data_IF_500967039257
#
_entry.id   IF_500967039257
#
_cell.length_a   1.000
_cell.length_b   1.000
_cell.length_c   1.000
_cell.angle_alpha   90.00
_cell.angle_beta   90.00
_cell.angle_gamma   90.00
#
_symmetry.space_group_name_H-M   'P 1'
#
loop_
_entity.id
_entity.type
_entity.pdbx_description
1 polymer ?
#
# COMPACT_ATOMS: atom_id res chain seq x y z
N UNK A 1 26.80 20.74 7.48
CA UNK A 1 25.60 20.60 7.47
C UNK A 1 25.20 18.73 8.00
N UNK A 2 24.83 18.30 9.16
CA UNK A 2 24.44 17.00 9.40
C UNK A 2 23.80 16.21 8.52
N UNK A 3 23.75 15.11 8.34
CA UNK A 3 22.99 14.44 7.34
C UNK A 3 21.55 14.04 8.24
N UNK A 4 20.90 13.75 7.28
CA UNK A 4 19.26 12.55 7.95
C UNK A 4 19.88 11.75 8.67
N UNK A 5 20.91 11.19 8.09
CA UNK A 5 21.28 9.42 8.80
C UNK A 5 21.81 9.82 10.20
N UNK A 6 22.88 10.79 10.23
CA UNK A 6 23.31 11.62 11.04
C UNK A 6 22.60 11.62 12.48
N UNK A 7 21.29 12.25 11.85
CA UNK A 7 20.45 12.69 13.26
C UNK A 7 19.66 11.78 14.15
N UNK A 8 19.57 10.24 12.69
CA UNK A 8 18.56 9.30 13.17
C UNK A 8 19.56 8.48 14.39
N UNK A 9 21.04 8.04 13.73
CA UNK A 9 21.98 7.12 14.10
C UNK A 9 22.28 7.37 15.62
N UNK A 10 22.39 9.37 15.74
CA UNK A 10 22.11 9.49 17.22
C UNK A 10 21.00 9.67 17.77
N UNK A 11 19.93 9.61 17.42
CA UNK A 11 18.13 9.47 18.36
C UNK A 11 18.32 7.98 18.65
N UNK A 12 18.81 7.47 18.08
CA UNK A 12 19.10 5.20 18.32
C UNK A 12 19.73 5.75 19.62
N UNK A 13 20.83 6.31 19.63
CA UNK A 13 21.96 6.50 20.48
C UNK A 13 21.24 6.68 21.83
N UNK A 14 20.33 7.51 21.66
CA UNK A 14 20.01 8.19 22.66
C UNK A 14 18.75 7.75 23.41
N UNK A 15 17.31 7.31 22.56
CA UNK A 15 17.09 6.52 22.92
C UNK A 15 17.45 5.11 23.78
N UNK A 16 18.30 3.91 23.04
CA UNK A 16 19.45 3.51 23.80
C UNK A 16 19.57 3.64 25.29
N UNK A 17 20.43 4.90 25.33
CA UNK A 17 20.99 5.18 26.93
C UNK A 17 20.12 5.81 27.41
N UNK A 18 18.71 6.03 26.97
CA UNK A 18 18.25 6.50 28.31
C UNK A 18 17.54 5.67 29.01
N UNK A 19 17.35 4.46 28.07
CA UNK A 19 16.33 2.84 28.76
C UNK A 19 15.35 3.09 28.84
N UNK A 20 14.26 2.23 29.04
CA UNK A 20 13.21 2.87 29.63
C UNK A 20 12.77 1.53 28.04
N UNK A 21 10.95 0.98 28.30
CA UNK A 21 10.59 0.38 27.33
C UNK A 21 10.84 0.45 26.07
N UNK A 22 10.78 -0.38 25.38
CA UNK A 22 11.54 -0.96 23.86
C UNK A 22 10.71 0.29 23.14
N UNK A 23 9.02 0.28 23.38
CA UNK A 23 8.14 1.35 22.79
C UNK A 23 8.70 2.66 22.92
N UNK A 24 9.01 3.09 24.17
CA UNK A 24 9.23 4.47 23.94
C UNK A 24 10.34 5.08 23.16
N UNK A 25 11.44 4.09 23.30
CA UNK A 25 12.69 4.19 22.46
C UNK A 25 12.25 3.85 21.07
N UNK A 26 11.59 2.82 20.05
CA UNK A 26 11.30 3.01 19.29
C UNK A 26 10.30 4.11 19.06
N UNK A 27 9.55 4.92 19.79
CA UNK A 27 8.28 5.74 19.68
C UNK A 27 9.34 7.22 19.43
N UNK A 28 10.61 7.42 20.54
CA UNK A 28 11.34 8.75 19.57
C UNK A 28 12.53 8.47 18.62
N UNK A 29 12.65 7.65 17.92
CA UNK A 29 13.03 7.07 17.21
C UNK A 29 12.65 7.65 16.12
N UNK A 30 11.04 7.28 15.93
CA UNK A 30 9.87 7.26 15.12
C UNK A 30 9.72 8.46 14.64
N UNK A 31 9.48 9.61 15.36
CA UNK A 31 9.10 10.68 16.00
C UNK A 31 10.16 11.84 15.32
N UNK A 32 11.54 11.41 15.51
CA UNK A 32 12.88 11.89 15.20
C UNK A 32 12.87 12.18 13.80
N UNK A 33 12.41 10.45 12.73
CA UNK A 33 12.19 10.63 11.57
C UNK A 33 10.91 11.17 11.18
N UNK A 34 10.22 11.19 11.14
CA UNK A 34 8.95 11.84 11.58
C UNK A 34 9.19 13.65 10.71
N UNK A 35 9.99 14.14 12.23
CA UNK A 35 10.68 15.71 12.01
C UNK A 35 11.56 15.85 11.17
N UNK A 36 12.40 14.74 10.67
CA UNK A 36 13.89 15.28 9.44
C UNK A 36 13.37 14.57 7.86
N UNK A 37 12.17 14.57 8.00
CA UNK A 37 11.49 13.99 6.74
C UNK A 37 11.46 15.24 6.40
N UNK A 38 12.09 15.68 4.92
CA UNK A 38 11.84 16.72 3.91
C UNK A 38 10.78 16.57 3.09
N UNK A 39 9.71 17.13 3.03
CA UNK A 39 8.85 17.40 1.91
C UNK A 39 9.09 18.37 0.93
N UNK A 40 8.14 17.70 -0.39
CA UNK A 40 8.64 19.19 -1.57
C UNK A 40 7.46 20.42 -1.20
N UNK A 41 8.01 21.55 -1.75
CA UNK A 41 7.35 22.64 -1.23
C UNK A 41 6.09 22.26 -2.01
N UNK A 42 5.71 21.89 -2.81
CA UNK A 42 4.07 20.75 -3.23
C UNK A 42 3.51 20.02 -2.37
N UNK A 43 3.94 18.62 -1.92
CA UNK A 43 3.33 18.76 -0.99
C UNK A 43 3.54 19.16 0.62
N UNK A 44 4.28 20.13 0.66
CA UNK A 44 3.58 20.80 1.91
C UNK A 44 2.56 21.67 1.20
N UNK A 45 2.47 22.35 0.44
CA UNK A 45 1.31 23.10 -0.10
C UNK A 45 -0.20 22.12 -0.10
N UNK A 46 -0.48 21.25 -0.34
CA UNK A 46 -0.90 20.39 -0.66
C UNK A 46 -1.14 19.73 0.73
N UNK A 47 -0.80 19.73 1.49
CA UNK A 47 -0.62 19.48 3.15
C UNK A 47 -1.35 20.50 3.95
N UNK A 48 -0.63 21.97 3.77
CA UNK A 48 -0.84 23.03 4.48
C UNK A 48 -2.66 23.59 4.22
N UNK A 49 -2.63 23.42 2.60
CA UNK A 49 -4.10 23.58 2.34
C UNK A 49 -5.20 22.82 2.70
N UNK A 50 -4.96 21.55 2.95
CA UNK A 50 -5.45 20.10 3.34
C UNK A 50 -6.28 19.39 2.02
N UNK A 51 -5.71 19.82 1.15
CA UNK A 51 -5.83 19.05 -0.28
C UNK A 51 -5.33 17.87 -0.40
N UNK A 52 -5.56 16.65 -1.14
CA UNK A 52 -5.81 15.73 -0.89
C UNK A 52 -4.33 15.17 -2.32
N UNK A 53 -3.54 14.48 -1.45
CA UNK A 53 -2.04 14.06 -1.96
C UNK A 53 -1.84 13.61 -3.45
N UNK A 54 -3.30 12.38 -3.61
CA UNK A 54 -3.50 11.82 -4.33
C UNK A 54 -4.49 11.80 -5.17
N UNK A 55 -5.42 11.96 -6.33
CA UNK A 55 -6.32 11.81 -6.72
C UNK A 55 -6.66 10.51 -7.44
N UNK A 56 -7.40 9.39 -7.32
CA UNK A 56 -7.37 8.55 -8.22
C UNK A 56 -9.16 8.14 -8.44
N UNK A 57 -9.13 7.96 -9.81
CA UNK A 57 -10.42 7.41 -10.35
C UNK A 57 -10.65 5.81 -9.49
N UNK A 58 -9.74 5.23 -8.99
CA UNK A 58 -10.33 3.89 -8.40
C UNK A 58 -9.80 3.88 -6.88
N UNK A 59 -10.36 3.29 -6.36
CA UNK A 59 -9.15 2.53 -5.02
C UNK A 59 -7.76 1.67 -5.37
N UNK A 60 -6.94 1.64 -4.36
CA UNK A 60 -6.04 0.72 -4.51
C UNK A 60 -6.15 -0.14 -3.35
N UNK A 61 -6.01 -1.27 -3.45
CA UNK A 61 -5.61 -2.45 -3.05
C UNK A 61 -4.16 -3.35 -2.73
N UNK A 62 -3.41 -3.76 -2.07
CA UNK A 62 -2.39 -4.45 -2.04
C UNK A 62 -2.58 -5.51 -0.64
N UNK A 63 -2.08 -6.42 -1.95
CA UNK A 63 -2.12 -8.05 -1.04
C UNK A 63 -0.62 -8.60 -0.79
N UNK A 64 -0.82 -8.67 0.22
CA UNK A 64 0.76 -9.26 0.31
C UNK A 64 0.87 -10.73 0.20
N UNK A 65 1.55 -10.90 -1.05
CA UNK A 65 1.20 -12.49 -1.69
C UNK A 65 2.58 -13.24 -0.89
N UNK A 66 3.04 -12.86 0.07
CA UNK A 66 4.44 -13.35 0.31
C UNK A 66 3.82 -15.07 0.83
N UNK A 67 4.83 -16.18 1.11
CA UNK A 67 4.68 -17.12 1.65
C UNK A 67 3.93 -16.55 3.10
N UNK A 68 3.01 -17.56 3.64
CA UNK A 68 2.39 -17.92 4.89
C UNK A 68 3.42 -17.30 6.30
N UNK A 69 4.52 -17.49 6.10
CA UNK A 69 5.70 -17.31 7.25
C UNK A 69 6.29 -16.00 7.12
N UNK A 70 6.39 -15.19 6.19
CA UNK A 70 7.01 -13.91 5.47
C UNK A 70 6.15 -12.71 5.60
N UNK A 71 4.32 -13.49 5.64
CA UNK A 71 3.40 -12.23 5.86
C UNK A 71 3.64 -11.65 7.44
N UNK A 72 3.84 -10.54 8.22
CA UNK A 72 3.65 -10.00 9.01
C UNK A 72 2.23 -9.23 9.51
N UNK A 73 1.91 -9.45 10.56
CA UNK A 73 0.50 -8.99 10.70
C UNK A 73 0.34 -7.93 11.86
N UNK A 74 -0.32 -7.14 12.08
CA UNK A 74 -0.78 -6.25 12.56
C UNK A 74 -1.66 -6.65 13.85
N UNK A 75 -0.46 -6.08 15.32
CA UNK A 75 -0.92 -6.65 16.43
C UNK A 75 -1.95 -5.10 16.41
N UNK A 76 -3.37 -6.20 17.54
CA UNK A 76 -4.66 -4.97 17.80
C UNK A 76 -4.28 -5.53 19.69
N UNK A 77 -3.85 -3.94 20.08
CA UNK A 77 -4.29 -3.84 21.24
C UNK A 77 -4.89 -3.49 21.77
N UNK A 78 -6.01 -4.17 22.73
CA UNK A 78 -7.57 -3.72 23.29
C UNK A 78 -6.71 -3.93 24.46
N UNK A 79 -7.26 -2.89 25.99
CA UNK A 79 -7.02 -2.51 26.86
C UNK A 79 -6.93 -3.80 28.29
N UNK A 80 -7.31 -5.66 27.30
CA UNK A 80 -6.71 -6.33 28.27
C UNK A 80 -6.39 -7.57 27.86
N UNK A 81 -6.20 -7.42 26.24
CA UNK A 81 -6.00 -8.60 25.52
C UNK A 81 -4.84 -8.18 24.02
N UNK A 82 -4.16 -8.28 24.29
CA UNK A 82 -3.21 -8.66 22.82
C UNK A 82 -4.12 -9.80 21.51
N UNK A 83 -4.28 -9.05 20.69
CA UNK A 83 -4.80 -9.70 19.88
C UNK A 83 -4.43 -9.49 18.51
N UNK A 84 -5.27 -9.94 16.79
CA UNK A 84 -4.69 -9.95 15.99
C UNK A 84 -5.33 -9.65 14.70
N UNK A 85 -4.57 -8.57 13.87
CA UNK A 85 -5.80 -7.78 12.96
C UNK A 85 -6.53 -8.52 11.91
N UNK A 86 -7.41 -9.30 11.45
CA UNK A 86 -7.24 -10.07 10.26
C UNK A 86 -7.33 -9.54 9.00
N UNK A 87 -6.48 -10.26 8.39
CA UNK A 87 -6.07 -10.13 7.25
C UNK A 87 -7.02 -10.07 6.15
N UNK A 88 -6.73 -9.61 4.66
CA UNK A 88 -7.38 -10.61 3.45
C UNK A 88 -7.78 -11.55 3.34
N UNK A 89 -6.50 -12.97 3.85
CA UNK A 89 -6.72 -13.95 3.72
C UNK A 89 -7.32 -14.64 4.58
N UNK A 90 -7.45 -14.41 5.73
CA UNK A 90 -8.18 -14.70 6.86
C UNK A 90 -9.99 -14.41 6.54
N UNK A 91 -9.99 -13.61 6.00
CA UNK A 91 -12.00 -12.96 5.63
C UNK A 91 -11.77 -14.01 4.46
N UNK A 92 -11.05 -13.93 3.23
CA UNK A 92 -11.28 -14.98 1.85
C UNK A 92 -11.65 -16.51 2.42
N UNK A 93 -10.90 -17.04 3.52
CA UNK A 93 -10.98 -18.33 3.74
C UNK A 93 -13.11 -18.32 4.90
N UNK A 94 -12.95 -17.54 5.14
CA UNK A 94 -14.56 -17.09 5.89
C UNK A 94 -15.62 -16.42 4.81
N UNK A 95 -15.04 -16.44 3.17
CA UNK A 95 -15.92 -16.14 2.39
C UNK A 95 -17.29 -17.05 2.22
N UNK A 96 -18.51 -16.68 1.80
CA UNK A 96 -19.73 -17.36 1.47
C UNK A 96 -19.36 -18.94 0.58
N UNK A 97 -20.47 -19.25 1.05
CA UNK A 97 -19.89 -20.71 -0.17
C UNK A 97 -20.36 -20.41 -1.96
N UNK A 98 -21.69 -19.40 -1.83
CA UNK A 98 -21.79 -18.89 -3.18
C UNK A 98 -20.37 -18.39 -3.75
N UNK A 99 -19.31 -17.89 -3.44
CA UNK A 99 -18.05 -17.40 -3.54
C UNK A 99 -16.76 -18.21 -3.62
N UNK A 100 -17.01 -19.65 -3.64
CA UNK A 100 -16.21 -20.28 -3.58
C UNK A 100 -15.27 -20.46 -4.98
N UNK A 101 -15.68 -20.50 -5.92
CA UNK A 101 -15.54 -20.23 -7.18
C UNK A 101 -14.63 -18.88 -7.24
N UNK A 102 -14.26 -17.44 -6.35
CA UNK A 102 -13.70 -16.39 -6.84
C UNK A 102 -12.53 -16.83 -6.32
N UNK A 103 -11.19 -16.64 -7.06
CA UNK A 103 -9.86 -15.65 -6.54
C UNK A 103 -9.39 -14.74 -5.87
N UNK A 104 -8.62 -15.37 -4.41
CA UNK A 104 -8.23 -14.02 -3.63
C UNK A 104 -8.47 -12.42 -4.60
N UNK A 105 -7.98 -12.82 -5.35
CA UNK A 105 -7.68 -11.31 -6.10
C UNK A 105 -8.93 -10.79 -6.64
N UNK A 106 -9.83 -11.08 -6.59
CA UNK A 106 -11.06 -10.69 -7.18
C UNK A 106 -11.86 -10.29 -5.64
N UNK A 107 -11.67 -11.33 -5.21
CA UNK A 107 -12.36 -11.03 -3.49
C UNK A 107 -11.69 -10.02 -2.79
N UNK A 108 -10.18 -9.73 -2.91
CA UNK A 108 -9.72 -8.21 -2.43
C UNK A 108 -10.36 -7.15 -3.29
N UNK A 109 -10.55 -7.34 -4.54
CA UNK A 109 -10.41 -6.17 -5.13
C UNK A 109 -12.42 -6.07 -5.27
N UNK A 110 -13.34 -6.74 -5.28
CA UNK A 110 -14.62 -6.47 -5.31
C UNK A 110 -15.16 -6.59 -3.95
N UNK A 111 -13.98 -6.48 -2.44
CA UNK A 111 -15.26 -6.65 -1.62
C UNK A 111 -13.53 -5.63 -0.37
N UNK A 112 -14.40 -4.80 0.18
CA UNK A 112 -13.45 -3.81 1.02
C UNK A 112 -14.07 -4.22 2.58
N UNK A 113 -13.24 -4.21 3.45
CA UNK A 113 -13.29 -4.29 5.15
C UNK A 113 -14.20 -3.11 5.63
N UNK A 114 -15.55 -3.16 6.31
CA UNK A 114 -15.49 -2.27 7.25
C UNK A 114 -15.10 -1.85 8.51
N UNK A 115 -14.12 -0.43 8.59
CA UNK A 115 -14.14 -0.34 9.80
C UNK A 115 -14.31 0.43 11.24
N UNK A 116 -15.52 0.92 10.49
CA UNK A 116 -16.50 1.94 11.47
C UNK A 116 -18.09 1.84 10.59
N UNK A 117 -19.26 1.40 11.11
CA UNK A 117 -20.09 1.96 10.64
C UNK A 117 -21.17 3.36 10.79
N UNK A 118 -19.85 4.05 11.61
CA UNK A 118 -20.14 5.83 12.09
C UNK A 118 -19.15 6.61 10.77
N UNK A 119 -19.74 6.81 9.64
CA UNK A 119 -19.10 7.89 9.41
C UNK A 119 -19.16 9.17 10.06
N UNK A 120 -18.35 9.31 10.91
CA UNK A 120 -17.82 10.83 11.48
C UNK A 120 -17.91 11.67 10.46
N UNK A 121 -18.77 12.89 10.38
CA UNK A 121 -18.19 13.91 9.27
C UNK A 121 -17.40 14.58 9.14
N UNK A 122 -16.01 14.29 10.13
CA UNK A 122 -14.86 15.47 11.22
C UNK A 122 -13.48 13.97 10.13
N UNK A 123 -13.83 12.78 10.09
CA UNK A 123 -12.76 12.06 9.47
C UNK A 123 -12.91 11.68 8.14
N UNK A 124 -13.23 11.95 7.56
CA UNK A 124 -13.49 11.68 5.92
C UNK A 124 -12.34 12.48 4.95
N UNK A 125 -11.83 11.98 4.22
CA UNK A 125 -11.30 12.58 2.67
C UNK A 125 -12.30 13.15 2.00
N UNK A 126 -12.33 14.48 1.83
CA UNK A 126 -13.07 15.26 1.27
C UNK A 126 -13.58 14.72 -0.06
N UNK A 127 -12.90 14.05 -0.73
CA UNK A 127 -13.40 13.50 -1.61
C UNK A 127 -14.45 12.80 -1.96
N UNK A 128 -14.70 11.82 -1.37
CA UNK A 128 -15.97 10.68 -0.79
C UNK A 128 -17.06 11.64 -1.10
N UNK A 129 -17.39 12.95 -0.80
CA UNK A 129 -18.91 13.93 -0.59
C UNK A 129 -19.63 13.78 -1.79
N UNK A 130 -18.64 14.13 -2.67
CA UNK A 130 -20.06 13.75 -3.97
C UNK A 130 -19.97 12.49 -4.75
N UNK A 131 -19.65 11.35 -4.74
CA UNK A 131 -20.41 10.02 -5.18
C UNK A 131 -21.62 10.42 -4.59
N UNK A 132 -22.68 10.10 -5.69
CA UNK A 132 -23.97 9.65 -5.83
C UNK A 132 -23.85 8.32 -4.39
N UNK A 133 -25.45 8.60 -3.67
CA UNK A 133 -26.23 7.80 -2.90
C UNK A 133 -25.76 5.88 -3.62
N UNK A 134 -24.98 5.72 -3.77
CA UNK A 134 -25.09 4.02 -4.65
C UNK A 134 -25.90 3.36 -3.38
N UNK A 135 -26.48 2.40 -3.82
CA UNK A 135 -26.95 1.46 -2.48
C UNK A 135 -25.82 0.83 -2.40
N UNK A 136 -25.30 0.47 -1.18
CA UNK A 136 -24.16 -0.19 -0.46
C UNK A 136 -24.75 -1.35 -0.32
N UNK A 137 -24.27 -2.35 -0.76
CA UNK A 137 -24.49 -3.62 -1.13
C UNK A 137 -23.45 -4.53 0.37
N UNK A 138 -23.73 -5.50 0.81
CA UNK A 138 -22.67 -6.51 1.64
C UNK A 138 -23.05 -7.61 1.43
N UNK A 139 -21.85 -8.52 1.73
CA UNK A 139 -21.53 -9.87 1.63
C UNK A 139 -21.84 -9.91 3.54
N UNK A 140 -22.26 -11.55 3.93
CA UNK A 140 -22.03 -12.08 5.24
C UNK A 140 -20.71 -12.86 5.26
N UNK A 141 -19.64 -12.52 6.33
CA UNK A 141 -18.53 -13.82 6.11
C UNK A 141 -19.37 -15.06 7.21
N UNK A 142 -18.52 -16.32 6.97
CA UNK A 142 -19.36 -17.05 7.76
C UNK A 142 -18.91 -16.80 9.59
N UNK A 143 -18.07 -15.79 10.32
CA UNK A 143 -18.04 -15.85 11.00
C UNK A 143 -19.23 -14.49 11.55
N UNK A 144 -20.05 -14.18 10.46
CA UNK A 144 -20.88 -13.00 11.17
C UNK A 144 -20.81 -11.90 10.83
N UNK A 145 -19.23 -11.35 10.47
CA UNK A 145 -18.75 -9.88 9.83
C UNK A 145 -19.05 -9.60 8.47
N UNK A 146 -18.86 -8.47 8.30
CA UNK A 146 -19.94 -8.26 7.00
C UNK A 146 -18.20 -7.28 5.84
N UNK A 147 -18.48 -7.74 4.83
CA UNK A 147 -17.74 -6.86 4.07
C UNK A 147 -18.63 -5.86 2.69
N UNK A 148 -18.13 -5.14 2.42
CA UNK A 148 -18.92 -4.13 1.77
C UNK A 148 -18.65 -4.21 0.25
N UNK A 149 -19.38 -4.12 -0.29
CA UNK A 149 -19.27 -4.84 -2.18
C UNK A 149 -19.26 -3.39 -2.77
N UNK A 150 -17.62 -3.49 -3.16
CA UNK A 150 -16.88 -1.96 -3.83
C UNK A 150 -18.00 -1.98 -5.50
N UNK A 151 -18.64 -0.95 -6.05
CA UNK A 151 -19.48 -0.83 -6.68
C UNK A 151 -18.38 -0.36 -8.08
N UNK A 152 -17.28 0.26 -7.88
CA UNK A 152 -16.39 -0.07 -8.48
C UNK A 152 -15.28 -0.69 -8.07
N UNK A 153 -14.73 -2.08 -9.10
CA UNK A 153 -13.20 -3.16 -8.64
C UNK A 153 -11.95 -1.95 -8.24
N UNK A 154 -11.43 -2.34 -7.17
CA UNK A 154 -10.30 -1.53 -6.75
C UNK A 154 -8.93 -2.11 -8.07
N UNK A 155 -7.99 -1.45 -8.03
CA UNK A 155 -6.91 -1.96 -8.67
C UNK A 155 -5.89 -2.65 -7.50
N UNK A 156 -5.60 -3.98 -8.08
CA UNK A 156 -4.79 -4.73 -7.09
C UNK A 156 -3.54 -4.25 -7.23
N UNK A 157 -2.48 -4.40 -6.05
CA UNK A 157 -1.40 -4.44 -6.35
C UNK A 157 -0.66 -5.71 -4.73
N UNK A 158 0.18 -6.04 -5.75
CA UNK A 158 0.90 -6.87 -4.82
C UNK A 158 2.44 -6.64 -5.00
N UNK A 159 3.21 -7.68 -4.09
CA UNK A 159 4.71 -7.05 -3.76
C UNK A 159 5.15 -7.64 -5.45
N UNK A 160 6.16 -6.92 -6.17
CA UNK A 160 6.77 -6.99 -7.10
C UNK A 160 7.70 -8.25 -7.34
N UNK A 161 7.84 -9.56 -7.84
CA UNK A 161 8.56 -10.35 -7.62
C UNK A 161 9.05 -10.30 -9.63
N UNK A 162 10.17 -10.46 -9.76
CA UNK A 162 10.57 -10.54 -11.33
C UNK A 162 10.98 -12.26 -11.66
N UNK A 163 10.98 -12.73 -12.51
CA UNK A 163 11.06 -14.16 -12.67
C UNK A 163 13.21 -14.21 -12.44
N UNK A 164 13.49 -12.92 -13.09
CA UNK A 164 15.08 -13.13 -12.64
C UNK A 164 15.48 -12.86 -11.32
N UNK A 165 14.65 -11.89 -10.83
CA UNK A 165 14.82 -11.75 -8.95
C UNK A 165 14.62 -13.24 -7.91
N UNK A 166 13.59 -13.77 -8.59
CA UNK A 166 12.86 -14.85 -7.63
C UNK A 166 12.05 -15.08 -8.15
N UNK A 167 12.07 -16.62 -8.98
CA UNK A 167 11.45 -17.41 -9.85
C UNK A 167 10.34 -17.94 -8.78
N UNK A 168 10.72 -18.56 -7.69
CA UNK A 168 9.62 -19.29 -7.24
C UNK A 168 8.54 -18.32 -5.89
N UNK A 169 8.65 -17.22 -5.70
CA UNK A 169 8.11 -16.10 -4.97
C UNK A 169 6.82 -15.54 -6.16
N UNK A 170 7.75 -15.22 -7.57
CA UNK A 170 7.00 -14.75 -8.29
C UNK A 170 5.83 -15.72 -9.03
N UNK A 171 5.84 -17.45 -9.51
CA UNK A 171 4.89 -17.82 -9.22
C UNK A 171 4.03 -18.22 -8.44
N UNK A 172 4.67 -17.89 -7.21
CA UNK A 172 3.88 -18.42 -5.74
C UNK A 172 2.80 -17.57 -6.09
N UNK A 173 3.08 -16.01 -5.84
CA UNK A 173 2.60 -14.55 -5.74
C UNK A 173 1.48 -14.96 -6.93
N UNK A 174 1.21 -15.70 -8.34
CA UNK A 174 0.75 -15.60 -9.67
C UNK A 174 -0.57 -17.06 -8.82
N UNK A 175 -0.62 -17.69 -8.61
CA UNK A 175 -0.75 -18.69 -8.12
C UNK A 175 -1.59 -18.56 -6.91
N UNK A 176 -1.50 -18.11 -5.96
CA UNK A 176 -1.96 -17.54 -4.29
C UNK A 176 -2.73 -16.01 -4.94
N UNK A 177 -3.03 -15.55 -6.08
CA UNK A 177 -3.59 -14.17 -6.19
C UNK A 177 -4.67 -14.79 -7.07
N UNK A 178 -4.97 -16.14 -8.22
CA UNK A 178 -5.44 -15.79 -9.21
C UNK A 178 -6.32 -17.28 -9.19
N UNK A 179 -5.86 -18.32 -8.50
CA UNK A 179 -6.26 -19.21 -8.72
C UNK A 179 -7.35 -19.90 -6.93
N UNK A 180 -8.48 -20.51 -7.36
CA UNK A 180 -9.88 -20.02 -5.89
C UNK A 180 -9.11 -21.79 -4.55
N UNK A 181 -8.96 -20.78 -3.56
CA UNK A 181 -8.75 -21.36 -2.48
C UNK A 181 -9.21 -21.17 -1.47
N UNK A 182 -9.35 -22.32 -0.56
CA UNK A 182 -10.26 -22.08 0.81
C UNK A 182 -9.07 -22.13 1.76
N UNK A 183 -8.05 -23.36 1.40
CA UNK A 183 -6.93 -23.70 2.24
C UNK A 183 -6.26 -23.31 1.42
N UNK A 184 -4.83 -22.40 1.82
CA UNK A 184 -3.63 -22.21 1.60
C UNK A 184 -2.66 -23.02 1.41
N UNK A 185 -2.34 -24.20 2.07
CA UNK A 185 -1.56 -25.24 2.28
C UNK A 185 -2.26 -25.99 1.25
N UNK A 186 -3.06 -26.00 0.88
CA UNK A 186 -3.41 -27.08 -0.47
C UNK A 186 -3.48 -26.70 -2.16
N UNK A 187 -2.84 -25.11 -1.86
CA UNK A 187 -2.41 -24.65 -3.10
C UNK A 187 -1.19 -25.62 -4.00
N UNK A 188 -0.17 -25.61 -3.09
CA UNK A 188 1.07 -26.49 -3.10
C UNK A 188 1.38 -27.90 -2.61
N UNK A 189 1.50 -28.88 -3.26
CA UNK A 189 2.02 -30.38 -3.00
C UNK A 189 3.21 -30.00 -2.48
N UNK A 190 3.55 -31.11 -1.15
CA UNK A 190 5.01 -30.95 -0.28
C UNK A 190 6.13 -31.34 -0.63
N UNK A 191 6.18 -31.51 -2.44
CA UNK A 191 7.73 -31.72 -3.03
C UNK A 191 7.50 -30.91 -4.33
N UNK A 192 5.94 -29.94 -4.38
CA UNK A 192 5.88 -29.17 -6.04
C UNK A 192 6.26 -27.56 -5.95
N UNK A 193 6.81 -27.60 -7.26
CA UNK A 193 7.46 -25.88 -7.31
C UNK A 193 6.59 -25.32 -7.54
N UNK A 194 6.46 -24.20 -7.19
CA UNK A 194 5.03 -22.72 -7.78
C UNK A 194 5.35 -23.01 -9.05
N UNK A 195 6.27 -23.52 -9.74
CA UNK A 195 6.39 -23.01 -11.32
C UNK A 195 5.08 -24.00 -11.67
N UNK A 196 6.05 -25.22 -11.51
CA UNK A 196 5.20 -26.60 -12.02
C UNK A 196 3.92 -26.76 -11.54
N UNK A 197 3.33 -25.79 -10.37
CA UNK A 197 1.89 -26.17 -9.79
C UNK A 197 0.99 -25.21 -10.91
N UNK A 198 1.84 -23.89 -11.00
CA UNK A 198 1.24 -22.94 -12.53
C UNK A 198 1.12 -23.32 -13.54
N UNK A 199 1.95 -23.98 -14.45
CA UNK A 199 1.60 -24.79 -15.64
C UNK A 199 0.19 -25.87 -15.31
N UNK A 200 0.52 -26.59 -14.51
CA UNK A 200 -0.69 -27.91 -14.23
C UNK A 200 -1.80 -27.34 -14.00
N UNK A 201 -1.77 -25.76 -13.28
CA UNK A 201 -2.85 -25.58 -13.06
C UNK A 201 -3.73 -24.20 -13.70
N UNK A 202 -2.99 -24.00 -14.87
CA UNK A 202 -3.15 -22.70 -15.69
C UNK A 202 -4.76 -22.28 -16.09
N UNK A 203 -5.32 -23.74 -16.19
CA UNK A 203 -6.95 -23.14 -16.54
C UNK A 203 -7.65 -23.18 -15.50
N UNK A 204 -7.10 -22.73 -14.22
CA UNK A 204 -7.71 -23.09 -12.72
C UNK A 204 -7.68 -21.09 -12.88
N UNK A 205 -6.76 -20.74 -13.13
CA UNK A 205 -6.42 -19.01 -13.32
C UNK A 205 -7.38 -18.47 -13.43
N UNK A 206 -8.28 -17.00 -12.51
CA UNK A 206 -9.61 -16.49 -12.87
C UNK A 206 -8.92 -15.21 -12.96
N UNK A 207 -8.96 -14.53 -13.80
CA UNK A 207 -8.92 -13.38 -14.51
C UNK A 207 -9.54 -12.37 -13.20
N UNK A 208 -9.37 -11.24 -12.92
CA UNK A 208 -9.20 -10.31 -12.35
C UNK A 208 -10.84 -9.82 -12.87
N UNK A 209 -11.19 -9.51 -13.98
CA UNK A 209 -12.55 -9.17 -14.65
C UNK A 209 -13.41 -10.04 -15.68
N UNK A 210 -13.91 -10.24 -14.86
CA UNK A 210 -15.12 -12.11 -15.40
C UNK A 210 -16.01 -12.07 -16.25
N UNK A 211 -15.60 -10.84 -17.41
CA UNK A 211 -15.92 -10.92 -18.63
C UNK A 211 -14.78 -10.99 -19.46
N UNK A 212 -13.27 -10.96 -19.68
CA UNK A 212 -12.52 -11.15 -20.24
C UNK A 212 -11.33 -12.01 -20.08
N UNK A 213 -11.78 -13.40 -21.19
CA UNK A 213 -10.91 -14.01 -21.21
C UNK A 213 -9.31 -14.56 -20.83
N UNK A 214 -8.29 -14.95 -20.77
CA UNK A 214 -7.27 -15.14 -20.34
C UNK A 214 -6.28 -14.85 -21.83
N UNK A 215 -7.27 -15.52 -23.16
CA UNK A 215 -6.67 -14.99 -24.46
C UNK A 215 -6.76 -13.52 -24.91
N UNK A 216 -8.08 -13.21 -24.32
CA UNK A 216 -8.27 -11.39 -24.51
C UNK A 216 -7.78 -10.29 -23.68
N UNK A 217 -7.17 -11.07 -22.58
CA UNK A 217 -6.15 -10.38 -22.06
C UNK A 217 -4.85 -10.18 -22.89
N UNK A 218 -4.40 -11.83 -23.09
CA UNK A 218 -3.21 -11.65 -23.82
C UNK A 218 -3.72 -10.67 -25.39
N UNK A 219 -4.15 -10.72 -25.85
CA UNK A 219 -3.96 -10.42 -27.31
C UNK A 219 -4.36 -8.44 -26.92
N UNK A 220 -5.26 -8.05 -25.40
CA UNK A 220 -4.91 -6.73 -25.35
C UNK A 220 -3.38 -6.21 -24.94
N UNK A 221 -2.55 -6.95 -24.31
CA UNK A 221 -1.17 -6.79 -24.07
C UNK A 221 -0.47 -6.70 -24.86
N UNK A 222 -0.67 -7.37 -25.98
CA UNK A 222 0.07 -7.54 -27.40
C UNK A 222 -0.08 -6.35 -28.16
N UNK A 223 -1.39 -5.81 -27.82
CA UNK A 223 -1.32 -4.55 -28.32
C UNK A 223 -0.87 -3.71 -27.79
N UNK A 224 -0.97 -3.70 -26.70
CA UNK A 224 -0.40 -2.06 -25.45
C UNK A 224 1.20 -2.34 -26.09
N UNK A 225 1.84 -3.67 -25.97
CA UNK A 225 3.11 -3.98 -26.59
C UNK A 225 3.65 -3.26 -27.87
N UNK A 226 2.82 -3.53 -28.31
CA UNK A 226 3.49 -3.23 -29.80
C UNK A 226 3.54 -1.58 -30.14
N UNK A 227 2.20 -0.64 -29.53
CA UNK A 227 1.60 0.85 -29.75
C UNK A 227 2.92 1.25 -28.74
N UNK A 228 3.28 0.48 -27.63
CA UNK A 228 4.13 1.58 -27.28
C UNK A 228 5.72 1.12 -28.05
N UNK A 229 6.08 0.24 -28.86
CA UNK A 229 6.87 0.20 -29.32
C UNK A 229 7.19 0.95 -30.65
N UNK A 230 5.82 0.92 -31.23
CA UNK A 230 5.72 1.97 -31.93
C UNK A 230 5.98 3.29 -32.03
N UNK A 231 5.33 3.65 -30.80
CA UNK A 231 5.61 5.23 -29.87
C UNK A 231 6.96 5.27 -29.64
N UNK A 232 7.72 4.36 -29.48
CA UNK A 232 9.51 4.48 -28.80
C UNK A 232 10.20 4.75 -30.23
N UNK A 233 10.12 4.21 -31.29
CA UNK A 233 10.26 4.09 -32.76
C UNK A 233 10.32 5.44 -33.13
N UNK A 234 8.94 5.86 -33.23
CA UNK A 234 8.35 7.13 -33.64
C UNK A 234 9.27 7.95 -32.73
N UNK A 235 9.34 8.27 -31.48
CA UNK A 235 10.37 9.12 -30.72
C UNK A 235 11.56 9.29 -30.74
N UNK A 236 12.48 7.71 -30.93
CA UNK A 236 13.78 7.84 -31.87
C UNK A 236 14.03 8.79 -33.10
N UNK A 237 13.00 8.09 -34.57
CA UNK A 237 12.94 9.01 -35.18
C UNK A 237 12.81 10.28 -35.20
N UNK A 238 12.21 10.96 -34.35
CA UNK A 238 11.98 12.39 -33.96
C UNK A 238 13.34 12.70 -33.24
N UNK A 239 13.97 12.41 -32.65
CA UNK A 239 15.51 12.74 -32.08
C UNK A 239 16.63 12.45 -33.07
N UNK A 240 16.49 11.68 -34.39
CA UNK A 240 17.00 11.59 -35.51
C UNK A 240 17.09 12.78 -36.09
N UNK A 241 15.59 13.35 -36.17
CA UNK A 241 15.96 14.76 -37.06
C UNK A 241 15.67 15.93 -36.13
N UNK A 242 15.87 15.85 -34.96
CA UNK A 242 16.23 16.97 -34.09
C UNK A 242 17.64 17.09 -33.81
N UNK A 243 18.57 16.37 -34.61
CA UNK A 243 19.90 16.64 -34.45
C UNK A 243 20.88 17.16 -35.41
N UNK A 244 19.51 18.06 -35.93
CA UNK A 244 19.80 19.52 -36.99
C UNK A 244 19.43 20.97 -36.77
N UNK A 245 19.03 21.03 -35.58
CA UNK A 245 18.55 22.17 -34.70
C UNK A 245 19.53 22.55 -33.81
N UNK A 246 19.86 23.61 -33.20
CA UNK A 246 21.03 24.17 -32.32
C UNK A 246 20.15 24.21 -31.05
N UNK A 247 20.47 23.93 -30.10
CA UNK A 247 19.99 23.60 -28.15
C UNK A 247 19.79 24.76 -27.64
N UNK A 248 18.71 25.31 -27.32
CA UNK A 248 18.94 26.65 -26.67
C UNK A 248 18.42 26.53 -25.14
N UNK A 249 19.83 25.93 -24.04
CA UNK A 249 19.62 26.34 -22.64
C UNK A 249 19.19 27.32 -22.19
N UNK A 250 18.38 28.05 -21.60
CA UNK A 250 17.83 29.02 -21.08
C UNK A 250 16.68 28.59 -19.78
N UNK A 251 17.43 28.40 -18.63
CA UNK A 251 16.55 28.59 -17.64
C UNK A 251 17.04 28.66 -16.23
N UNK A 252 17.51 29.89 -15.98
CA UNK A 252 18.35 30.83 -15.08
C UNK A 252 17.90 30.14 -13.61
N UNK A 253 19.44 29.82 -12.64
CA UNK A 253 19.28 29.67 -11.59
C UNK A 253 19.60 30.90 -10.48
N UNK A 254 18.44 30.73 -10.01
CA UNK A 254 17.98 32.26 -8.98
C UNK A 254 18.45 31.61 -7.52
N UNK A 255 19.50 31.68 -7.54
CA UNK A 255 20.36 31.99 -5.93
C UNK A 255 19.36 33.14 -5.01
N UNK A 256 18.86 32.18 -3.73
CA UNK A 256 18.46 33.26 -2.55
C UNK A 256 18.98 32.83 -1.88
N UNK A 257 19.79 33.83 -1.43
CA UNK A 257 20.87 33.72 -0.23
C UNK A 257 19.85 34.38 1.06
N UNK A 258 19.00 33.41 1.90
CA UNK A 258 18.55 33.65 3.42
C UNK A 258 18.37 32.97 4.17
N UNK A 259 19.69 32.11 4.65
CA UNK A 259 19.47 31.25 5.74
C UNK A 259 20.10 32.36 6.88
N UNK A 260 18.51 32.50 7.44
CA UNK A 260 18.80 32.89 9.20
C UNK A 260 17.85 32.68 9.92
N UNK A 261 17.79 31.49 10.52
CA UNK A 261 16.84 30.65 11.20
C UNK A 261 17.39 30.22 13.04
N UNK A 262 17.33 31.04 13.55
CA UNK A 262 18.35 31.43 14.59
C UNK A 262 18.03 29.79 15.21
N UNK A 263 18.53 29.34 15.82
CA UNK A 263 18.65 27.89 16.60
C UNK A 263 18.57 28.16 18.33
N UNK A 264 17.23 28.05 18.49
CA UNK A 264 16.99 28.20 19.71
C UNK A 264 16.94 27.06 20.60
N UNK A 265 18.27 26.11 21.30
CA UNK A 265 18.56 25.69 22.10
C UNK A 265 18.22 25.60 23.36
N UNK A 266 16.93 25.38 23.51
CA UNK A 266 16.23 25.42 24.91
C UNK A 266 16.29 23.77 25.84
N UNK A 267 16.24 23.69 26.94
CA UNK A 267 16.87 22.61 27.56
C UNK A 267 15.21 21.30 27.49
N UNK A 268 15.95 20.27 27.23
CA UNK A 268 15.98 18.86 28.62
C UNK A 268 13.94 18.99 28.62
N UNK A 269 13.28 17.79 27.83
CA UNK A 269 12.39 17.18 29.04
C UNK A 269 12.09 15.94 28.75
N UNK A 270 12.62 14.80 29.39
CA UNK A 270 12.52 13.56 29.63
C UNK A 270 10.62 13.21 29.34
N UNK A 271 10.37 13.16 28.21
CA UNK A 271 9.17 12.76 27.91
C UNK A 271 7.66 12.07 28.62
N UNK A 272 7.11 12.79 29.20
CA UNK A 272 6.65 11.68 30.25
C UNK A 272 5.49 11.00 30.12
N UNK A 273 4.96 9.41 30.70
CA UNK A 273 4.16 8.77 29.96
C UNK A 273 2.84 9.12 29.81
N UNK A 274 2.34 10.28 30.40
CA UNK A 274 1.12 10.71 29.94
C UNK A 274 1.65 12.14 28.43
N UNK A 275 2.52 12.89 28.48
CA UNK A 275 2.96 13.21 27.12
C UNK A 275 2.84 12.01 25.88
N UNK A 276 3.33 10.88 26.33
CA UNK A 276 3.62 9.80 25.20
C UNK A 276 2.05 9.26 24.78
N UNK A 277 1.43 9.14 25.91
CA UNK A 277 0.05 8.23 26.00
C UNK A 277 -1.03 9.59 24.87
N UNK A 278 -0.71 10.70 25.21
CA UNK A 278 -1.15 11.91 24.52
C UNK A 278 -0.74 11.77 23.31
N UNK A 279 0.53 11.69 23.14
CA UNK A 279 0.72 11.89 21.52
C UNK A 279 0.01 10.74 21.03
N UNK A 280 0.42 9.20 21.38
CA UNK A 280 0.05 8.13 20.59
C UNK A 280 -1.70 8.63 20.09
N UNK A 281 -2.03 9.00 21.34
CA UNK A 281 -3.67 8.94 21.25
C UNK A 281 -4.40 10.40 19.61
N UNK A 282 -3.51 11.09 19.65
CA UNK A 282 -3.34 12.42 18.58
C UNK A 282 -2.78 12.06 17.14
N UNK A 283 -2.23 10.88 16.94
CA UNK A 283 -1.33 9.77 16.02
C UNK A 283 -2.68 9.14 15.72
N UNK A 284 -3.49 8.43 16.60
CA UNK A 284 -4.38 7.97 16.39
C UNK A 284 -6.26 7.94 16.10
N UNK A 285 -5.75 9.64 15.43
CA UNK A 285 -7.22 10.14 15.51
C UNK A 285 -8.00 9.63 14.04
N UNK A 286 -7.52 8.70 13.83
CA UNK A 286 -8.29 7.82 12.90
C UNK A 286 -8.49 6.53 12.57
N UNK A 287 -8.26 6.02 14.31
CA UNK A 287 -8.54 5.14 14.79
C UNK A 287 -9.60 5.51 15.92
N UNK A 288 -9.89 6.27 16.69
CA UNK A 288 -10.69 6.34 17.40
C UNK A 288 -12.64 6.04 17.06
N UNK A 289 -12.94 5.13 17.71
CA UNK A 289 -14.49 4.41 17.87
C UNK A 289 -15.32 5.08 16.72
#
# INVERSE_FOLDING_TARGET
MRTTCDVIRDAISKAKRQGGDVWKQLFSVSMTILNQRLVSAPECAYRLCHLPLKMSSRKTVFVNSCRPEERFRLLRFDSDETSIYNNIFDRYVLRPNELEDLSLAEFAVRFETISNSIWSEENGDAELRDEEITPVSFIRLRDNTRMRVRNRPAVLRTRYYTINSDKEAYYYSLIVCHIPFRNEGELLFQNDTAEDCFIRRQRDLRPLQGNVNAEQFSHAEQIIQQAIAQATALNAAREIDVSNAPMLCVGEQMVNDDDNFCEDVGERAVMSDELFLESIRVLNIQQKN
#
